data_IF_153840581103
#
_entry.id   IF_153840581103
#
_cell.length_a   1.000
_cell.length_b   1.000
_cell.length_c   1.000
_cell.angle_alpha   90.00
_cell.angle_beta   90.00
_cell.angle_gamma   90.00
#
_symmetry.space_group_name_H-M   'P 1'
#
loop_
_entity.id
_entity.type
_entity.pdbx_description
1 polymer ?
#
# COMPACT_ATOMS: atom_id res chain seq x y z
N UNK A 1 14.23 12.33 -9.34
CA UNK A 1 13.16 11.20 -9.38
C UNK A 1 13.13 10.38 -10.55
N UNK A 2 13.07 9.22 -10.01
CA UNK A 2 13.69 8.15 -11.35
C UNK A 2 12.71 6.60 -11.92
N UNK A 3 11.76 6.72 -11.19
CA UNK A 3 10.60 5.77 -11.85
C UNK A 3 9.82 5.79 -10.53
N UNK A 4 8.70 4.78 -11.33
CA UNK A 4 7.53 4.31 -10.69
C UNK A 4 7.78 3.56 -9.86
N UNK A 5 7.10 3.33 -8.31
CA UNK A 5 7.00 2.15 -7.38
C UNK A 5 6.53 1.10 -7.76
N UNK A 6 6.74 0.16 -8.14
CA UNK A 6 6.13 -1.16 -8.44
C UNK A 6 5.95 -1.68 -7.67
N UNK A 7 4.17 -1.94 -6.84
CA UNK A 7 3.45 -2.61 -5.90
C UNK A 7 2.89 -3.82 -6.07
N UNK A 8 2.59 -4.44 -5.82
CA UNK A 8 1.59 -6.11 -5.60
C UNK A 8 1.27 -6.09 -4.79
N UNK A 9 -0.57 -6.01 -4.83
CA UNK A 9 -1.10 -5.88 -3.49
C UNK A 9 -2.04 -7.21 -3.83
N UNK A 10 -2.14 -8.39 -2.73
CA UNK A 10 -2.75 -9.11 -2.37
C UNK A 10 -4.30 -8.80 -2.34
N UNK A 11 -5.07 -9.54 -2.57
CA UNK A 11 -6.65 -9.28 -1.47
C UNK A 11 -7.40 -10.15 -2.12
N UNK A 12 -8.27 -10.85 -0.89
CA UNK A 12 -9.53 -11.89 -0.84
C UNK A 12 -10.69 -11.27 -1.65
N UNK A 13 -11.34 -11.80 -1.72
CA UNK A 13 -13.31 -11.76 -2.05
C UNK A 13 -13.98 -11.00 -1.06
N UNK A 14 -13.47 -10.73 -0.09
CA UNK A 14 -14.19 -9.74 0.90
C UNK A 14 -13.45 -8.72 1.14
N UNK A 15 -12.55 -8.14 -0.19
CA UNK A 15 -11.90 -7.17 0.15
C UNK A 15 -11.15 -6.69 1.23
N UNK A 16 -10.11 -8.07 2.18
CA UNK A 16 -9.15 -7.56 2.72
C UNK A 16 -7.63 -7.75 2.33
N UNK A 17 -7.19 -6.96 2.36
CA UNK A 17 -5.73 -6.83 1.83
C UNK A 17 -5.18 -8.29 2.81
N UNK A 18 -4.37 -9.49 1.95
CA UNK A 18 -3.75 -10.73 2.37
C UNK A 18 -2.20 -10.19 2.22
N UNK A 19 -1.48 -9.15 1.51
CA UNK A 19 -0.44 -9.03 1.51
C UNK A 19 0.43 -7.76 0.85
N UNK A 20 1.36 -7.33 0.71
CA UNK A 20 1.93 -6.43 -0.59
C UNK A 20 3.24 -6.75 -0.93
N UNK A 21 4.11 -6.28 -1.58
CA UNK A 21 5.39 -6.80 -1.89
C UNK A 21 5.79 -5.31 -2.58
N UNK A 22 6.45 -4.78 -2.51
CA UNK A 22 7.51 -3.93 -3.62
C UNK A 22 8.49 -4.74 -4.26
N UNK A 23 7.86 -4.57 -5.43
CA UNK A 23 8.78 -5.53 -6.77
C UNK A 23 9.60 -4.65 -7.54
N UNK A 24 9.59 -3.30 -6.75
CA UNK A 24 10.85 -2.64 -7.31
C UNK A 24 10.42 -0.77 -7.43
N UNK A 25 11.26 0.00 -6.67
CA UNK A 25 11.20 1.07 -6.88
C UNK A 25 12.45 1.73 -7.60
N UNK A 26 12.47 3.40 -7.21
CA UNK A 26 13.96 4.41 -7.63
C UNK A 26 13.64 4.98 -6.42
N UNK A 27 13.28 5.27 -5.63
CA UNK A 27 12.86 6.25 -4.32
C UNK A 27 14.34 6.47 -3.88
N UNK A 28 14.68 7.51 -3.60
CA UNK A 28 16.01 8.11 -2.80
C UNK A 28 16.21 7.37 -1.70
N UNK A 29 14.76 7.07 -1.07
CA UNK A 29 14.25 7.08 0.51
C UNK A 29 14.18 5.10 0.54
N UNK A 30 14.10 4.57 -0.42
CA UNK A 30 13.04 3.14 -0.51
C UNK A 30 13.03 2.22 0.34
N UNK A 31 14.25 1.89 0.22
CA UNK A 31 15.06 0.61 0.91
C UNK A 31 14.78 0.71 2.52
N UNK A 32 14.70 1.77 3.44
CA UNK A 32 14.66 2.16 4.51
C UNK A 32 13.45 2.23 4.85
N UNK A 33 12.21 2.60 3.72
CA UNK A 33 11.00 3.36 3.95
C UNK A 33 10.23 2.44 3.46
N UNK A 34 9.83 2.01 2.16
CA UNK A 34 8.74 1.09 1.39
C UNK A 34 9.06 -0.08 1.13
N UNK A 35 10.60 -0.44 1.26
CA UNK A 35 11.20 -1.77 0.97
C UNK A 35 11.45 -2.77 2.51
N UNK A 36 10.89 -2.58 3.40
CA UNK A 36 10.75 -3.01 4.39
C UNK A 36 10.14 -3.87 4.49
N UNK A 37 9.79 -4.96 5.34
CA UNK A 37 9.10 -6.18 6.00
C UNK A 37 7.78 -5.52 6.71
N UNK A 38 8.24 -4.07 7.49
CA UNK A 38 7.64 -3.60 8.55
C UNK A 38 6.60 -2.76 7.75
N UNK A 39 7.14 -2.17 7.01
CA UNK A 39 6.43 -1.30 5.98
C UNK A 39 4.96 -2.33 5.10
N UNK A 40 5.31 -3.31 4.89
CA UNK A 40 4.24 -4.39 4.28
C UNK A 40 3.40 -4.83 5.42
N UNK A 41 3.93 -5.33 6.49
CA UNK A 41 3.10 -6.31 7.11
C UNK A 41 2.11 -5.23 7.71
N UNK A 42 2.44 -3.71 8.30
CA UNK A 42 1.17 -3.02 8.14
C UNK A 42 0.12 -2.70 7.61
N UNK A 43 -0.28 -3.68 6.20
CA UNK A 43 -1.50 -3.62 5.55
C UNK A 43 -1.79 -4.98 5.54
N UNK A 44 -1.24 -5.79 5.75
CA UNK A 44 -2.17 -7.47 6.21
C UNK A 44 -3.38 -6.98 7.08
N UNK A 45 -4.07 -7.84 6.40
CA UNK A 45 -5.62 -7.87 6.99
C UNK A 45 -6.48 -6.64 7.48
N UNK A 46 -6.01 -5.63 6.85
CA UNK A 46 -6.58 -3.95 6.83
C UNK A 46 -7.56 -4.20 5.71
N UNK A 47 -8.71 -3.78 5.32
CA UNK A 47 -9.69 -3.37 4.70
C UNK A 47 -9.45 -2.35 3.48
N UNK A 48 -9.79 -2.68 2.29
CA UNK A 48 -9.59 -1.30 1.53
C UNK A 48 -10.65 -0.59 1.46
N UNK A 49 -11.36 -0.59 2.47
CA UNK A 49 -12.46 0.73 3.01
C UNK A 49 -11.45 1.78 3.74
N UNK A 50 -10.57 0.82 4.42
CA UNK A 50 -9.47 1.77 5.35
C UNK A 50 -8.86 3.12 4.62
N UNK A 51 -8.52 4.15 5.03
CA UNK A 51 -8.28 5.04 4.81
C UNK A 51 -6.80 5.33 4.58
N UNK A 52 -5.80 4.63 5.26
CA UNK A 52 -4.31 4.54 4.87
C UNK A 52 -3.65 5.70 5.32
N UNK A 53 -4.08 6.48 6.13
CA UNK A 53 -3.07 8.18 6.21
C UNK A 53 -2.03 7.78 7.09
N UNK A 54 -1.00 8.24 6.87
CA UNK A 54 0.14 8.25 7.47
C UNK A 54 0.68 8.91 7.98
N UNK A 55 0.91 8.21 9.35
CA UNK A 55 1.19 8.88 10.65
C UNK A 55 -0.33 8.61 11.58
N UNK A 56 -0.87 7.91 11.13
CA UNK A 56 -2.51 7.57 11.81
C UNK A 56 -2.76 6.00 11.64
N UNK A 57 -2.55 5.72 10.55
CA UNK A 57 -2.97 4.36 10.21
C UNK A 57 -1.47 3.70 9.31
N UNK A 58 -0.44 3.90 9.06
CA UNK A 58 0.71 3.85 8.58
C UNK A 58 1.75 4.55 9.10
N UNK A 59 2.75 4.02 9.17
CA UNK A 59 3.66 4.82 10.44
C UNK A 59 4.48 5.78 9.08
N UNK A 60 5.00 6.90 9.93
CA UNK A 60 5.69 7.76 9.38
C UNK A 60 6.88 7.49 8.91
N UNK A 61 7.51 7.43 8.34
CA UNK A 61 9.27 7.31 7.96
C UNK A 61 9.76 8.69 8.01
N UNK A 62 10.97 9.10 8.49
CA UNK A 62 11.21 10.19 8.89
C UNK A 62 12.24 10.75 7.62
N UNK A 63 12.34 11.44 6.64
CA UNK A 63 13.12 12.01 5.54
C UNK A 63 12.42 11.22 3.90
N UNK A 64 11.19 10.14 4.34
CA UNK A 64 10.60 9.35 3.24
C UNK A 64 8.76 9.82 3.17
N UNK A 65 8.48 10.75 3.88
CA UNK A 65 7.07 11.22 4.10
C UNK A 65 6.31 10.97 2.50
N UNK A 66 7.30 11.60 1.43
CA UNK A 66 6.48 11.91 0.49
C UNK A 66 6.41 10.40 -0.24
N UNK A 67 7.41 9.49 -0.08
CA UNK A 67 7.67 7.97 -0.66
C UNK A 67 6.62 7.16 0.01
N UNK A 68 6.32 7.46 1.27
CA UNK A 68 5.64 6.49 2.04
C UNK A 68 4.41 6.89 1.51
N UNK A 69 3.60 8.06 2.28
CA UNK A 69 2.18 8.68 1.28
C UNK A 69 2.06 8.46 0.20
N UNK A 70 2.94 8.58 -1.11
CA UNK A 70 2.71 7.93 -2.14
C UNK A 70 2.22 6.35 -2.83
N UNK A 71 3.10 5.45 -1.84
CA UNK A 71 3.01 4.07 -1.81
C UNK A 71 1.62 4.01 -0.64
N UNK A 72 1.47 4.02 0.41
CA UNK A 72 0.16 4.03 0.78
C UNK A 72 -0.94 4.08 0.35
N UNK A 73 -0.81 5.63 -0.82
CA UNK A 73 -1.98 6.07 -1.64
C UNK A 73 -2.20 4.93 -2.93
N UNK A 74 -1.27 4.47 -3.30
CA UNK A 74 -1.02 4.07 -4.14
C UNK A 74 -1.62 2.39 -4.40
N UNK A 75 -1.41 2.06 -3.00
CA UNK A 75 -1.86 0.82 -3.07
C UNK A 75 -3.60 0.48 -2.39
N UNK A 76 -4.31 1.67 -2.00
CA UNK A 76 -5.55 2.05 -1.72
C UNK A 76 -6.51 2.45 -3.12
N UNK A 77 -5.60 2.73 -3.69
CA UNK A 77 -6.57 3.15 -5.16
C UNK A 77 -6.51 1.81 -6.02
N UNK A 78 -5.15 1.22 -5.69
CA UNK A 78 -5.33 -0.09 -7.07
C UNK A 78 -5.84 -1.45 -6.31
N UNK A 79 -6.10 -1.84 -4.95
CA UNK A 79 -6.83 -2.35 -4.08
C UNK A 79 -8.71 -1.82 -4.50
N UNK A 80 -8.96 -0.82 -4.31
CA UNK A 80 -10.54 -0.86 -4.72
C UNK A 80 -10.57 -0.37 -6.06
N UNK A 81 -9.51 -0.09 -6.73
CA UNK A 81 -9.72 -0.77 -8.38
C UNK A 81 -10.42 -1.50 -8.56
N UNK A 82 -9.61 -2.72 -8.60
CA UNK A 82 -9.71 -4.04 -8.93
C UNK A 82 -11.00 -4.24 -8.06
N UNK A 83 -11.50 -4.38 -6.80
CA UNK A 83 -12.22 -4.42 -5.85
C UNK A 83 -13.99 -4.37 -6.86
N UNK A 84 -14.04 -2.64 -7.37
CA UNK A 84 -15.09 -2.12 -7.89
C UNK A 84 -15.06 -2.94 -9.43
N UNK A 85 -14.22 -3.82 -9.44
CA UNK A 85 -14.49 -4.21 -11.16
C UNK A 85 -14.89 -5.58 -10.58
N UNK A 86 -14.37 -6.56 -9.55
CA UNK A 86 -14.18 -7.80 -9.35
C UNK A 86 -15.17 -8.72 -8.41
N UNK A 87 -15.35 -7.09 -7.27
CA UNK A 87 -16.20 -7.89 -5.89
C UNK A 87 -17.74 -7.18 -6.41
N UNK A 88 -18.58 -8.08 -6.00
CA UNK A 88 -19.90 -8.06 -5.81
C UNK A 88 -20.06 -6.77 -4.47
N UNK A 89 -20.62 -5.73 -5.16
CA UNK A 89 -20.61 -5.23 -3.44
C UNK A 89 -21.53 -5.58 -2.71
N UNK A 90 -20.93 -5.21 -1.58
CA UNK A 90 -21.32 -5.32 0.20
C UNK A 90 -22.78 -5.47 0.09
N UNK A 91 -23.32 -6.56 0.50
CA UNK A 91 -25.21 -6.44 0.67
C UNK A 91 -25.07 -5.97 2.31
#
# INVERSE_FOLDING_TARGET
YDGPIKILVGMDTKGILTGIIVAGHNEPYGDFSVDTPEFAAQFKGKSIRDPFRVGQDVDAVSRATITVTSAARAIRISARRIATRLLAPPK
#
